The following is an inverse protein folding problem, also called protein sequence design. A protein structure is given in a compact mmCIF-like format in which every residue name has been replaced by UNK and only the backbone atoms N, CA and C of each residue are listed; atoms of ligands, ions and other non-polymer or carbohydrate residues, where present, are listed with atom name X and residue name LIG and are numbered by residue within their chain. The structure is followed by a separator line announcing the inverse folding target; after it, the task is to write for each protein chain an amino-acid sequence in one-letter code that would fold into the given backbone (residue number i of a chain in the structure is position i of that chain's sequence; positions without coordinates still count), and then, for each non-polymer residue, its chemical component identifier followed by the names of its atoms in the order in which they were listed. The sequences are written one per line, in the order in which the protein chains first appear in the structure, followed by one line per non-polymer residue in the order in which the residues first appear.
data_IF_668392090780
#
_entry.id   IF_668392090780
#
_cell.length_a   1.000
_cell.length_b   1.000
_cell.length_c   1.000
_cell.angle_alpha   90.00
_cell.angle_beta   90.00
_cell.angle_gamma   90.00
#
_symmetry.space_group_name_H-M   'P 1'
#
loop_
_entity.id
_entity.type
_entity.pdbx_description
1 polymer ?
#
# COMPACT_ATOMS: atom_id res chain seq x y z
N UNK A 1 -14.28 23.23 -2.72
CA UNK A 1 -13.57 22.15 -4.23
C UNK A 1 -13.21 23.67 -4.71
N UNK A 2 -12.22 23.43 -4.91
CA UNK A 2 -11.31 24.52 -6.16
C UNK A 2 -11.13 23.44 -7.14
N UNK A 3 -11.80 23.08 -8.36
CA UNK A 3 -11.58 22.42 -9.31
C UNK A 3 -9.97 22.76 -9.71
N UNK A 4 -9.38 21.59 -9.88
CA UNK A 4 -7.68 21.86 -10.23
C UNK A 4 -8.08 20.84 -12.09
N UNK A 5 -8.35 21.86 -12.80
CA UNK A 5 -8.43 21.86 -14.40
C UNK A 5 -6.70 21.96 -14.65
N UNK A 6 -5.56 19.94 -14.19
CA UNK A 6 -4.85 20.16 -14.83
C UNK A 6 -4.48 19.98 -16.68
N UNK A 7 -4.76 21.02 -17.50
CA UNK A 7 -4.16 21.27 -18.48
C UNK A 7 -3.15 21.07 -18.75
N UNK A 8 -2.19 19.87 -19.22
CA UNK A 8 -0.59 19.76 -19.67
C UNK A 8 -0.05 20.42 -20.67
N UNK A 9 0.20 22.07 -20.02
CA UNK A 9 0.89 22.81 -20.93
C UNK A 9 2.26 23.00 -19.98
N UNK A 10 3.15 22.06 -19.57
CA UNK A 10 4.47 22.56 -18.90
C UNK A 10 5.11 24.06 -19.11
N UNK A 11 5.49 24.36 -18.34
CA UNK A 11 5.68 24.83 -16.80
C UNK A 11 5.75 26.00 -16.36
N UNK A 12 4.78 26.63 -15.36
CA UNK A 12 5.36 27.08 -13.97
C UNK A 12 3.87 27.46 -12.94
N UNK A 13 3.98 26.58 -11.55
CA UNK A 13 2.98 26.88 -11.18
C UNK A 13 3.62 27.32 -9.46
N UNK A 14 3.18 28.19 -9.07
CA UNK A 14 3.91 28.47 -7.81
C UNK A 14 3.08 27.81 -6.51
N UNK A 15 2.99 27.16 -5.99
CA UNK A 15 2.14 26.82 -4.49
C UNK A 15 1.55 27.82 -3.88
N UNK A 16 -0.13 28.11 -3.65
CA UNK A 16 -0.94 29.04 -2.67
C UNK A 16 -1.09 27.74 -1.05
N UNK A 17 -0.24 28.08 -0.44
CA UNK A 17 -0.80 27.40 1.30
C UNK A 17 -1.61 27.82 1.54
N UNK A 18 -2.73 26.58 2.05
CA UNK A 18 -3.84 27.21 3.23
C UNK A 18 -3.63 26.36 4.32
N UNK A 19 -2.84 26.89 5.46
CA UNK A 19 -3.10 26.10 6.33
C UNK A 19 -4.35 26.05 7.36
N UNK A 20 -4.66 25.47 8.06
CA UNK A 20 -5.57 25.23 9.13
C UNK A 20 -5.01 24.64 10.72
N UNK A 21 -5.08 25.41 11.39
CA UNK A 21 -5.13 25.16 12.87
C UNK A 21 -5.99 24.79 13.68
N UNK A 22 -5.76 23.77 14.06
CA UNK A 22 -6.31 23.91 16.35
C UNK A 22 -7.53 22.52 16.15
N UNK A 23 -7.37 21.45 16.66
CA UNK A 23 -8.39 20.85 17.67
C UNK A 23 -9.60 19.92 17.45
N UNK A 24 -8.99 19.14 17.72
CA UNK A 24 -10.01 17.66 18.29
C UNK A 24 -11.47 17.59 18.35
N UNK A 25 -11.78 16.53 17.67
CA UNK A 25 -13.49 15.63 18.11
C UNK A 25 -14.45 16.46 17.70
N UNK A 26 -15.20 15.65 16.81
CA UNK A 26 -16.23 15.91 16.74
C UNK A 26 -17.36 16.29 15.03
N UNK A 27 -17.79 15.40 14.80
CA UNK A 27 -18.62 15.48 13.97
C UNK A 27 -19.24 16.21 12.31
N UNK A 28 -17.72 15.59 11.87
CA UNK A 28 -17.55 16.36 10.01
C UNK A 28 -18.36 15.50 9.17
N UNK A 29 -18.85 14.70 9.55
CA UNK A 29 -18.80 13.53 8.13
C UNK A 29 -20.79 14.24 7.86
N UNK A 30 -21.27 14.62 8.31
CA UNK A 30 -22.79 14.45 8.16
C UNK A 30 -22.93 15.91 7.58
N UNK A 31 -22.54 17.17 7.60
CA UNK A 31 -22.74 18.27 7.30
C UNK A 31 -21.89 18.17 5.35
N UNK A 32 -21.26 17.24 5.18
CA UNK A 32 -20.34 17.48 4.06
C UNK A 32 -20.95 16.23 3.16
N UNK A 33 -21.20 15.14 3.71
CA UNK A 33 -22.10 14.61 2.92
C UNK A 33 -23.67 15.25 2.51
N UNK A 34 -24.04 16.11 3.13
CA UNK A 34 -25.44 16.07 3.00
C UNK A 34 -25.49 17.58 1.78
N UNK A 35 -23.81 18.24 1.83
CA UNK A 35 -23.33 18.75 0.96
C UNK A 35 -23.27 18.20 -0.62
N UNK A 36 -22.69 17.26 -0.57
CA UNK A 36 -22.25 16.12 -1.62
C UNK A 36 -23.43 15.81 -2.18
N UNK A 37 -24.62 15.16 -1.43
CA UNK A 37 -25.76 15.08 -1.81
C UNK A 37 -26.49 16.09 -2.81
N UNK A 38 -26.24 17.46 -2.26
CA UNK A 38 -26.84 18.23 -2.82
C UNK A 38 -26.11 18.93 -4.19
N UNK A 39 -24.57 18.69 -4.25
CA UNK A 39 -24.24 18.88 -5.80
C UNK A 39 -24.53 17.72 -6.36
N UNK A 40 -24.80 16.48 -5.87
CA UNK A 40 -24.89 15.57 -6.72
C UNK A 40 -26.74 15.45 -7.62
N UNK A 41 -26.74 15.77 -6.55
CA UNK A 41 -28.74 16.02 -7.71
C UNK A 41 -28.34 17.43 -8.22
N UNK A 42 -27.31 18.19 -8.43
CA UNK A 42 -27.40 19.28 -9.02
C UNK A 42 -27.03 19.01 -10.14
N UNK A 43 -25.95 18.01 -10.65
CA UNK A 43 -25.28 17.54 -11.50
C UNK A 43 -26.14 16.39 -11.94
N UNK A 44 -27.68 15.51 -11.32
CA UNK A 44 -28.41 14.77 -11.82
C UNK A 44 -29.43 15.60 -12.68
N UNK A 45 -29.38 16.80 -12.38
CA UNK A 45 -30.22 17.50 -13.00
C UNK A 45 -30.44 17.46 -14.71
N UNK A 46 -31.52 17.42 -15.36
CA UNK A 46 -31.47 17.09 -16.72
C UNK A 46 -30.89 18.13 -17.79
N UNK A 47 -30.57 19.26 -17.24
CA UNK A 47 -29.74 20.46 -17.69
C UNK A 47 -28.05 20.15 -18.25
N UNK A 48 -27.34 19.68 -17.18
CA UNK A 48 -26.22 19.05 -17.48
C UNK A 48 -26.17 17.36 -17.66
N UNK A 49 -27.32 16.82 -17.63
CA UNK A 49 -26.90 15.21 -18.50
C UNK A 49 -26.66 15.50 -19.92
N UNK A 50 -27.38 16.38 -20.75
CA UNK A 50 -27.31 16.56 -22.15
C UNK A 50 -26.30 17.12 -23.01
N UNK A 51 -25.13 17.64 -21.87
CA UNK A 51 -23.75 18.47 -22.02
C UNK A 51 -22.84 17.18 -22.01
N UNK A 52 -23.15 16.39 -20.99
CA UNK A 52 -21.92 14.95 -20.37
C UNK A 52 -22.04 14.17 -20.90
N UNK A 53 -23.30 13.65 -21.72
CA UNK A 53 -23.55 12.91 -22.25
C UNK A 53 -22.96 12.94 -23.91
N UNK A 54 -22.75 13.49 -24.29
CA UNK A 54 -22.04 14.25 -25.60
C UNK A 54 -20.43 14.04 -24.95
N UNK A 55 -20.53 14.02 -24.07
CA UNK A 55 -18.26 14.43 -23.86
C UNK A 55 -18.08 12.79 -23.17
N UNK A 56 -19.03 11.69 -22.43
CA UNK A 56 -19.31 10.85 -21.82
C UNK A 56 -18.24 9.70 -22.90
N UNK A 57 -18.08 10.08 -24.62
CA UNK A 57 -17.57 9.23 -25.34
C UNK A 57 -16.55 9.24 -25.28
N UNK A 58 -15.50 10.40 -24.51
CA UNK A 58 -14.06 10.10 -24.71
C UNK A 58 -13.17 10.33 -23.40
N UNK A 59 -14.34 10.16 -22.19
CA UNK A 59 -13.27 10.94 -20.95
C UNK A 59 -13.97 9.68 -20.42
N UNK A 60 -12.58 8.85 -19.40
CA UNK A 60 -13.14 8.01 -18.77
C UNK A 60 -12.85 8.62 -17.36
N UNK A 61 -14.29 8.83 -16.89
CA UNK A 61 -14.34 9.31 -15.53
C UNK A 61 -14.01 8.43 -14.63
N UNK A 62 -12.72 8.69 -13.70
CA UNK A 62 -12.30 7.79 -12.61
C UNK A 62 -13.70 8.34 -11.09
N UNK A 63 -14.22 7.53 -11.18
CA UNK A 63 -15.49 7.60 -10.12
C UNK A 63 -13.84 7.91 -8.81
N UNK A 64 -13.10 8.83 -8.20
CA UNK A 64 -12.81 9.09 -7.30
C UNK A 64 -14.12 8.65 -5.66
N UNK A 65 -14.44 7.18 -5.61
CA UNK A 65 -14.94 6.45 -5.01
C UNK A 65 -14.33 6.94 -3.24
N UNK A 66 -14.81 7.75 -2.58
CA UNK A 66 -14.74 8.08 -0.96
C UNK A 66 -12.85 8.03 -1.10
N UNK A 67 -12.37 9.14 -1.54
CA UNK A 67 -10.73 9.52 -1.04
C UNK A 67 -10.34 9.79 -0.18
N UNK A 68 -11.31 9.89 1.18
CA UNK A 68 -11.20 9.71 2.52
C UNK A 68 -10.70 9.33 3.68
N UNK A 69 -10.41 8.41 3.19
CA UNK A 69 -8.73 7.86 4.15
C UNK A 69 -7.32 7.33 3.87
N UNK A 70 -7.02 8.59 2.70
CA UNK A 70 -6.04 7.86 1.80
C UNK A 70 -4.54 9.43 2.61
N UNK A 71 -4.78 9.26 3.98
CA UNK A 71 -4.01 10.18 4.53
C UNK A 71 -2.94 9.84 5.54
N UNK A 72 -1.72 9.76 6.07
CA UNK A 72 -0.69 9.46 6.94
C UNK A 72 -0.99 7.95 7.69
N UNK A 73 -1.77 7.62 7.37
CA UNK A 73 -2.47 5.83 8.38
C UNK A 73 -1.31 4.62 7.69
N UNK A 74 -0.80 3.79 8.22
CA UNK A 74 -0.85 2.62 7.58
C UNK A 74 -1.70 1.63 7.36
N UNK A 75 -1.64 1.85 5.77
CA UNK A 75 -3.18 0.82 5.06
C UNK A 75 -3.64 -0.08 5.47
N UNK A 76 -1.89 -1.07 5.42
CA UNK A 76 -1.82 -2.54 5.71
C UNK A 76 -2.34 -2.32 7.45
N UNK A 77 -2.66 -1.74 8.17
CA UNK A 77 -2.65 -2.16 9.41
C UNK A 77 -3.71 -3.25 9.68
N UNK A 78 -3.83 -3.98 10.67
CA UNK A 78 -4.86 -5.37 10.84
C UNK A 78 -5.60 -5.83 9.90
N UNK A 79 -5.17 -5.26 8.15
CA UNK A 79 -5.95 -6.29 7.11
C UNK A 79 -5.52 -7.50 7.09
N UNK A 80 -6.60 -8.02 6.42
CA UNK A 80 -6.90 -9.35 6.11
C UNK A 80 -5.41 -9.87 5.16
N UNK A 81 -4.35 -10.93 5.10
CA UNK A 81 -2.84 -10.66 4.84
C UNK A 81 -2.88 -12.41 4.35
N UNK A 82 -2.05 -12.92 3.56
CA UNK A 82 -1.64 -14.49 3.30
C UNK A 82 -0.01 -14.19 3.67
N UNK A 83 0.61 -15.46 3.62
CA UNK A 83 1.80 -15.63 3.21
C UNK A 83 2.07 -16.88 2.45
N UNK A 84 3.14 -17.09 1.79
CA UNK A 84 3.46 -17.91 0.88
C UNK A 84 3.78 -19.74 1.66
N UNK A 85 4.07 -19.96 2.77
CA UNK A 85 3.47 -20.88 4.11
C UNK A 85 3.64 -20.61 5.23
N UNK A 86 3.33 -21.64 6.06
CA UNK A 86 3.11 -21.01 7.53
C UNK A 86 3.65 -22.50 8.28
N UNK A 87 4.40 -22.26 9.04
CA UNK A 87 4.83 -23.42 9.95
C UNK A 87 4.83 -23.44 11.00
N UNK A 88 4.59 -24.73 11.88
CA UNK A 88 4.00 -25.11 13.34
C UNK A 88 5.02 -24.57 14.25
N UNK A 89 3.95 -23.10 15.35
CA UNK A 89 4.50 -22.77 15.94
C UNK A 89 5.00 -21.00 15.53
N UNK A 90 4.84 -21.08 14.25
CA UNK A 90 5.57 -19.94 13.46
C UNK A 90 4.50 -18.90 13.35
N UNK A 91 5.00 -17.05 13.91
CA UNK A 91 3.90 -15.94 13.21
C UNK A 91 3.43 -16.20 12.24
N UNK A 92 2.07 -15.80 12.47
CA UNK A 92 1.18 -15.86 11.05
C UNK A 92 1.42 -14.41 10.29
N UNK A 93 0.72 -14.17 9.22
CA UNK A 93 0.66 -13.37 8.95
C UNK A 93 0.50 -11.66 8.80
N UNK A 94 -0.18 -11.57 9.81
CA UNK A 94 -0.88 -10.74 10.91
C UNK A 94 0.03 -10.16 11.89
N UNK A 95 1.60 -11.00 12.39
CA UNK A 95 2.57 -10.03 13.02
C UNK A 95 3.02 -9.68 12.15
N UNK A 96 3.08 -9.48 10.93
CA UNK A 96 3.69 -8.31 9.87
C UNK A 96 2.97 -7.32 9.26
N UNK A 97 1.78 -7.08 10.15
CA UNK A 97 0.70 -5.83 9.89
C UNK A 97 0.12 -5.48 10.96
N UNK A 98 0.17 -5.69 12.48
CA UNK A 98 -0.22 -5.52 13.78
C UNK A 98 0.08 -4.36 14.24
N UNK A 99 1.12 -3.53 13.91
CA UNK A 99 1.77 -2.46 14.04
C UNK A 99 2.28 -3.02 15.17
N UNK A 100 3.11 -4.07 15.99
CA UNK A 100 3.99 -4.10 16.65
C UNK A 100 5.57 -4.89 16.45
N UNK A 101 6.18 -3.58 16.38
CA UNK A 101 7.37 -3.89 16.16
C UNK A 101 8.11 -4.17 17.01
N UNK A 102 8.07 -4.88 17.79
CA UNK A 102 8.50 -6.01 18.45
C UNK A 102 8.65 -7.19 18.25
N UNK A 103 7.63 -8.20 18.02
CA UNK A 103 7.43 -9.32 17.09
C UNK A 103 7.77 -9.19 15.71
N UNK A 104 7.94 -10.49 15.17
CA UNK A 104 8.00 -10.81 13.76
C UNK A 104 7.49 -11.82 13.32
N UNK A 105 6.78 -11.31 11.97
CA UNK A 105 6.18 -12.66 11.43
C UNK A 105 7.46 -13.02 10.58
N UNK A 106 7.13 -14.86 10.28
CA UNK A 106 7.94 -15.94 9.97
C UNK A 106 7.78 -16.62 8.77
N UNK A 107 8.14 -17.01 7.34
CA UNK A 107 7.62 -18.12 6.59
C UNK A 107 7.99 -19.21 7.22
N UNK A 108 8.01 -20.67 6.42
CA UNK A 108 8.11 -22.18 6.61
C UNK A 108 10.32 -21.65 6.82
N UNK A 109 10.27 -22.44 7.84
CA UNK A 109 12.09 -22.81 7.90
C UNK A 109 12.14 -24.38 8.22
N UNK A 110 13.05 -24.79 7.86
CA UNK A 110 14.05 -25.85 8.30
C UNK A 110 15.38 -26.43 8.26
N UNK A 111 16.06 -27.13 8.75
CA UNK A 111 17.36 -26.95 9.47
C UNK A 111 17.64 -28.13 8.56
N UNK A 112 19.12 -28.05 7.74
CA UNK A 112 19.45 -28.87 6.82
C UNK A 112 20.68 -28.59 6.48
N UNK A 113 21.80 -29.87 6.73
CA UNK A 113 23.19 -29.80 6.38
C UNK A 113 23.65 -28.85 6.70
N UNK A 114 23.46 -28.30 8.04
CA UNK A 114 24.57 -27.28 9.11
C UNK A 114 23.82 -25.61 8.56
N UNK A 115 22.71 -25.68 7.56
CA UNK A 115 22.13 -24.42 7.34
C UNK A 115 20.73 -24.46 7.37
N UNK A 116 20.07 -22.83 7.98
CA UNK A 116 18.95 -22.94 7.74
C UNK A 116 18.57 -22.79 6.20
N UNK A 117 17.30 -23.61 6.17
CA UNK A 117 16.63 -23.27 4.79
C UNK A 117 15.30 -22.83 4.83
N UNK A 118 14.37 -22.17 4.14
CA UNK A 118 13.11 -21.96 3.81
C UNK A 118 12.73 -22.30 2.81
N UNK A 119 11.86 -21.37 1.74
CA UNK A 119 11.40 -22.05 0.82
C UNK A 119 12.00 -20.73 -0.79
N UNK A 120 11.25 -21.40 -2.01
CA UNK A 120 11.97 -20.59 -2.96
C UNK A 120 10.68 -19.71 -3.40
N UNK A 121 11.23 -18.08 -3.63
CA UNK A 121 10.19 -17.03 -3.84
C UNK A 121 9.01 -16.98 -2.92
N UNK A 122 9.61 -16.50 -1.09
CA UNK A 122 8.70 -16.94 -0.59
C UNK A 122 7.97 -15.24 -0.34
N UNK A 123 6.81 -15.48 -0.17
CA UNK A 123 5.72 -14.04 -0.19
C UNK A 123 4.94 -13.53 1.38
N UNK A 124 4.66 -12.52 1.08
CA UNK A 124 4.00 -12.01 2.41
C UNK A 124 2.53 -10.80 1.07
N UNK A 125 1.32 -11.20 1.37
CA UNK A 125 0.41 -10.24 0.74
C UNK A 125 -0.46 -9.72 1.92
N UNK A 126 -1.28 -8.47 1.37
CA UNK A 126 -2.00 -8.06 2.20
C UNK A 126 -3.29 -7.53 1.19
N UNK A 127 -4.88 -7.79 1.35
CA UNK A 127 -5.75 -7.30 0.92
C UNK A 127 -6.27 -5.99 1.65
N UNK A 128 -6.13 -4.42 0.97
CA UNK A 128 -6.12 -3.60 1.64
C UNK A 128 -7.94 -3.04 1.71
N UNK A 129 -8.63 -3.94 1.76
CA UNK A 129 -10.06 -4.16 1.25
C UNK A 129 -10.88 -3.07 0.17
N UNK A 130 -10.21 -1.84 0.02
CA UNK A 130 -10.35 -0.64 -0.83
C UNK A 130 -9.31 -0.42 -2.10
N UNK A 131 -9.37 -0.05 -2.83
CA UNK A 131 -8.79 0.43 -3.65
C UNK A 131 -8.19 1.57 -3.29
N UNK A 132 -6.90 1.47 -3.18
CA UNK A 132 -5.97 3.12 -2.64
C UNK A 132 -5.20 3.10 -4.00
N UNK A 133 -4.77 4.98 -3.43
CA UNK A 133 -3.25 4.93 -4.19
C UNK A 133 -2.22 4.15 -3.74
N UNK A 134 -1.42 4.38 -4.43
CA UNK A 134 -0.04 2.67 -3.77
C UNK A 134 1.19 4.00 -3.66
N UNK A 135 1.96 4.31 -2.79
CA UNK A 135 3.17 5.43 -3.33
C UNK A 135 4.72 4.79 -2.27
N UNK A 136 4.56 3.79 -0.75
CA UNK A 136 5.57 3.71 -0.40
C UNK A 136 5.01 2.18 0.20
N UNK A 137 6.07 1.60 0.13
CA UNK A 137 5.76 0.33 0.95
C UNK A 137 7.22 0.54 1.95
N UNK A 138 7.00 0.60 3.69
CA UNK A 138 7.81 0.25 4.17
C UNK A 138 8.47 -0.86 5.13
N UNK A 139 9.39 -1.53 5.66
CA UNK A 139 9.03 -2.78 5.70
C UNK A 139 9.86 -2.72 6.83
N UNK A 140 9.70 -3.11 8.28
CA UNK A 140 10.68 -2.90 9.58
C UNK A 140 11.39 -4.17 9.58
N UNK A 141 12.80 -4.16 9.14
CA UNK A 141 13.41 -5.67 9.00
C UNK A 141 13.64 -6.39 10.27
N UNK A 142 13.82 -7.66 10.77
CA UNK A 142 14.01 -8.13 12.12
C UNK A 142 15.37 -7.80 12.84
N UNK A 143 14.89 -7.25 14.41
CA UNK A 143 16.09 -6.23 14.92
C UNK A 143 17.00 -7.09 15.65
N UNK A 144 16.63 -8.50 16.30
CA UNK A 144 17.48 -9.27 17.14
C UNK A 144 18.72 -10.26 16.60
N UNK A 145 18.79 -10.69 15.39
CA UNK A 145 19.92 -10.90 14.28
C UNK A 145 18.88 -10.85 13.04
N UNK A 146 20.05 -11.35 11.70
CA UNK A 146 19.92 -12.26 10.85
C UNK A 146 19.03 -11.11 10.00
N UNK A 147 19.46 -9.85 9.77
CA UNK A 147 18.46 -8.52 8.97
C UNK A 147 18.84 -9.02 7.23
N UNK A 148 20.19 -9.46 7.19
CA UNK A 148 20.59 -10.08 5.73
C UNK A 148 20.04 -11.05 5.19
N UNK A 149 19.13 -11.41 5.44
CA UNK A 149 18.09 -12.53 4.72
C UNK A 149 17.20 -11.71 4.17
N UNK A 150 16.24 -10.04 4.50
CA UNK A 150 16.39 -9.34 3.84
C UNK A 150 16.87 -8.88 2.50
N UNK A 151 16.48 -9.80 1.30
CA UNK A 151 17.47 -9.17 0.27
C UNK A 151 16.50 -9.50 -1.21
N UNK A 152 16.88 -9.10 -2.34
CA UNK A 152 16.19 -9.25 -3.67
C UNK A 152 14.78 -9.44 -3.88
N UNK A 153 14.07 -8.33 -2.27
CA UNK A 153 12.85 -7.81 -2.61
C UNK A 153 11.89 -7.17 -3.84
N UNK A 154 10.92 -7.98 -4.44
CA UNK A 154 9.81 -7.46 -5.31
C UNK A 154 8.84 -6.92 -4.52
N UNK A 155 7.79 -5.78 -4.79
CA UNK A 155 6.83 -5.41 -4.63
C UNK A 155 6.05 -5.27 -5.97
N UNK A 156 4.78 -5.92 -5.56
CA UNK A 156 4.08 -6.07 -6.90
C UNK A 156 2.32 -5.35 -6.10
N UNK A 157 1.67 -4.66 -7.13
CA UNK A 157 0.95 -4.00 -6.50
C UNK A 157 -0.56 -4.46 -7.39
N UNK A 158 -1.94 -4.35 -7.50
CA UNK A 158 -2.96 -4.78 -8.13
C UNK A 158 -4.34 -4.87 -7.83
N UNK A 159 -5.45 -4.56 -8.58
CA UNK A 159 -6.99 -4.94 -7.59
C UNK A 159 -7.19 -6.35 -7.39
N UNK A 160 -6.63 -7.30 -8.70
CA UNK A 160 -6.99 -8.59 -7.81
C UNK A 160 -5.16 -9.42 -7.83
N UNK A 161 -5.59 -10.00 -7.26
CA UNK A 161 -4.30 -11.09 -6.87
C UNK A 161 -3.47 -11.59 -8.77
N UNK A 162 -4.79 -11.91 -9.17
CA UNK A 162 -4.17 -12.59 -10.89
C UNK A 162 -3.51 -11.62 -11.61
N UNK A 163 -3.37 -9.68 -11.47
CA UNK A 163 -3.23 -8.98 -12.18
C UNK A 163 -2.40 -7.70 -11.26
N UNK A 164 -1.16 -8.37 -10.86
CA UNK A 164 -0.63 -7.60 -10.23
C UNK A 164 0.56 -7.08 -11.47
N UNK A 165 0.94 -5.81 -11.01
CA UNK A 165 2.19 -5.34 -11.72
C UNK A 165 3.19 -4.89 -10.60
N UNK A 166 4.46 -4.91 -11.16
CA UNK A 166 5.77 -4.63 -10.37
C UNK A 166 5.59 -2.70 -10.14
N UNK A 167 5.56 -2.49 -8.97
CA UNK A 167 5.68 -1.49 -7.54
C UNK A 167 7.05 -1.14 -7.76
N UNK A 168 7.83 -1.57 -7.17
CA UNK A 168 9.54 -1.19 -6.51
C UNK A 168 10.29 -2.28 -6.46
N UNK A 169 11.35 -2.22 -6.09
CA UNK A 169 12.44 -3.20 -5.73
C UNK A 169 13.15 -3.23 -4.64
N UNK A 170 13.99 -3.71 -3.78
CA UNK A 170 14.87 -3.45 -2.95
C UNK A 170 15.73 -4.48 -3.19
N UNK A 171 17.21 -4.41 -3.39
CA UNK A 171 18.25 -4.95 -3.73
C UNK A 171 18.84 -6.03 -2.23
N UNK A 172 18.95 -4.92 -1.80
CA UNK A 172 19.90 -5.42 0.03
C UNK A 172 21.25 -6.11 -0.73
N UNK A 173 21.46 -6.83 0.34
CA UNK A 173 21.08 -7.30 2.12
C UNK A 173 20.95 -5.94 2.63
N UNK A 174 19.40 -6.00 3.57
CA UNK A 174 19.43 -5.50 4.89
C UNK A 174 19.93 -5.48 5.99
N UNK A 175 20.51 -4.57 7.10
CA UNK A 175 21.21 -4.58 8.41
C UNK A 175 19.79 -5.39 9.52
N UNK A 176 19.88 -5.74 10.45
CA UNK A 176 20.14 -6.02 11.73
C UNK A 176 19.00 -5.06 12.09
N UNK A 177 17.60 -4.70 11.64
CA UNK A 177 16.24 -3.60 12.38
C UNK A 177 16.43 -2.69 11.71
N UNK A 178 16.92 -2.46 10.25
CA UNK A 178 16.97 -1.48 9.06
C UNK A 178 15.43 -1.22 8.94
N UNK A 179 14.96 -0.02 8.53
CA UNK A 179 13.76 0.25 7.19
C UNK A 179 13.85 0.52 6.82
N UNK A 180 13.52 -0.51 5.18
CA UNK A 180 13.74 -0.55 3.91
C UNK A 180 12.50 0.49 3.52
N UNK A 181 12.71 1.03 2.99
CA UNK A 181 11.39 1.60 1.62
C UNK A 181 11.45 1.90 0.91
N UNK A 182 10.19 1.27 0.10
CA UNK A 182 10.32 0.70 -1.40
C UNK A 182 9.64 1.66 -1.61
N UNK A 183 9.83 2.40 -3.10
CA UNK A 183 8.54 3.33 -3.62
C UNK A 183 8.15 2.72 -5.03
N UNK A 184 6.62 3.26 -5.17
CA UNK A 184 6.15 2.63 -6.38
C UNK A 184 6.88 3.61 -7.36
N UNK A 185 7.56 3.02 -8.54
CA UNK A 185 7.91 3.53 -9.66
C UNK A 185 6.91 4.66 -10.39
N UNK A 186 5.81 4.04 -10.57
CA UNK A 186 4.64 4.74 -10.99
C UNK A 186 3.48 4.52 -9.68
N UNK A 187 2.96 5.66 -9.63
CA UNK A 187 1.52 5.82 -8.61
C UNK A 187 0.38 4.84 -9.45
N UNK A 188 -0.09 4.08 -7.87
CA UNK A 188 -1.24 3.00 -8.74
C UNK A 188 -2.39 2.92 -7.94
N UNK A 189 -3.58 2.92 -8.33
CA UNK A 189 -4.61 2.51 -7.98
C UNK A 189 -4.58 0.93 -7.66
N UNK A 190 -4.43 0.35 -6.38
CA UNK A 190 -4.47 -1.41 -6.17
C UNK A 190 -4.86 -1.61 -4.92
N UNK A 191 -5.79 -2.74 -4.41
CA UNK A 191 -6.20 -3.42 -3.06
C UNK A 191 -5.03 -4.56 -2.61
N UNK A 192 -4.55 -4.82 -3.43
CA UNK A 192 -3.73 -6.04 -3.06
C UNK A 192 -2.50 -5.24 -3.46
N UNK A 193 -1.64 -6.14 -2.37
CA UNK A 193 0.36 -5.40 -2.06
C UNK A 193 0.55 -6.80 -2.03
N UNK A 194 1.52 -7.05 -2.68
CA UNK A 194 2.75 -8.39 -2.52
C UNK A 194 3.85 -8.22 -2.18
N UNK A 195 4.55 -8.31 -1.01
CA UNK A 195 6.09 -8.43 -1.09
C UNK A 195 6.81 -9.79 -1.01
N UNK A 196 7.76 -10.25 -1.80
CA UNK A 196 8.13 -11.34 -2.92
C UNK A 196 9.81 -11.39 -2.07
N UNK A 197 10.44 -11.97 -1.31
CA UNK A 197 12.31 -12.27 -1.80
C UNK A 197 12.20 -12.68 -3.55
N UNK A 198 12.79 -12.44 -4.74
CA UNK A 198 13.16 -12.78 -5.45
C UNK A 198 14.32 -13.74 -5.50
N UNK A 199 14.57 -14.93 -4.51
CA UNK A 199 15.62 -15.84 -4.45
C UNK A 199 14.34 -16.97 -4.98
N UNK A 200 15.39 -18.05 -5.54
CA UNK A 200 15.21 -19.28 -5.87
C UNK A 200 16.00 -20.14 -4.86
N UNK A 201 17.41 -19.93 -4.42
CA UNK A 201 17.67 -21.13 -3.35
C UNK A 201 16.94 -20.80 -2.05
N UNK A 202 16.78 -21.73 -1.65
CA UNK A 202 16.31 -22.53 -0.20
C UNK A 202 17.73 -21.81 1.37
N UNK A 203 18.17 -21.82 0.71
CA UNK A 203 19.49 -21.25 1.98
C UNK A 203 19.07 -20.10 2.36
N UNK A 204 18.46 -19.61 3.58
CA UNK A 204 18.84 -18.46 4.63
C UNK A 204 17.50 -17.88 3.28
N UNK A 205 16.84 -18.02 2.57
CA UNK A 205 15.62 -17.50 2.04
C UNK A 205 14.30 -17.58 2.85
N UNK A 206 13.55 -16.37 3.44
CA UNK A 206 12.21 -16.70 4.28
C UNK A 206 12.41 -15.13 4.27
N UNK A 207 11.05 -14.62 4.54
CA UNK A 207 10.44 -13.31 5.20
C UNK A 207 10.78 -13.25 6.95
N UNK A 208 11.14 -12.28 7.23
CA UNK A 208 10.75 -12.26 8.44
C UNK A 208 11.24 -11.12 9.14
N UNK A 209 10.02 -10.54 8.84
CA UNK A 209 9.92 -8.67 8.94
C UNK A 209 9.27 -8.58 10.92
N UNK A 210 9.58 -7.60 11.27
CA UNK A 210 8.89 -6.92 11.89
C UNK A 210 7.93 -6.62 11.37
N UNK A 211 7.76 -5.47 10.84
CA UNK A 211 6.18 -4.98 10.06
C UNK A 211 6.04 -4.37 8.88
N UNK A 212 5.12 -5.19 8.03
CA UNK A 212 5.24 -3.95 6.75
C UNK A 212 4.34 -2.89 6.81
N UNK A 213 4.74 -1.62 6.14
CA UNK A 213 3.64 -0.72 6.53
C UNK A 213 3.17 -0.42 4.51
N UNK A 214 1.74 0.16 4.45
CA UNK A 214 1.92 0.53 3.27
C UNK A 214 1.01 1.86 2.86
N UNK A 215 1.55 2.73 2.53
CA UNK A 215 0.92 4.48 2.10
C UNK A 215 0.84 4.89 0.79
N UNK A 216 0.34 5.48 1.05
CA UNK A 216 -0.05 6.13 -0.12
C UNK A 216 0.27 7.78 -0.43
N UNK A 217 1.10 8.35 0.32
CA UNK A 217 2.24 9.22 0.39
C UNK A 217 3.48 8.98 0.86
N UNK A 218 4.53 9.58 0.84
CA UNK A 218 5.66 9.24 1.30
C UNK A 218 5.81 9.92 3.01
N UNK A 219 6.34 8.91 3.89
CA UNK A 219 6.44 9.21 5.23
C UNK A 219 7.90 9.01 5.47
#
# INVERSE_FOLDING_TARGET
MLFYIFLFLFPVVFPCQITITGNNNVSCCTELEKKVRELESIVKSNALKAKVGALEGRIEIMEHGNSGLCGKKNLALHKKCGQSSYGEGHPSCGIGNNGNLHTYMHTIFYWKNGFWHGESYPYWWVDLENSCLIKQIRIYNRKDCCGFRLRNVEVTVGKSLSSMKLCGFYKGPATDGEIVNIYCRIQMIARYVKVMIKEKDTKDTFIHVNEIEVYSQEK
#
